data_IF_988048790993
#
_entry.id   IF_988048790993
#
_cell.length_a   1.000
_cell.length_b   1.000
_cell.length_c   1.000
_cell.angle_alpha   90.00
_cell.angle_beta   90.00
_cell.angle_gamma   90.00
#
_symmetry.space_group_name_H-M   'P 1'
#
loop_
_entity.id
_entity.type
_entity.pdbx_description
1 polymer ?
#
# COMPACT_ATOMS: atom_id res chain seq x y z
N UNK A 1 8.16 -32.90 -3.81
CA UNK A 1 7.33 -32.36 -2.82
C UNK A 1 6.96 -31.18 -2.84
N UNK A 2 5.30 -31.21 -2.80
CA UNK A 2 4.29 -30.24 -3.08
C UNK A 2 4.48 -29.76 -1.81
N UNK A 3 4.15 -28.34 -1.87
CA UNK A 3 3.58 -27.56 -0.71
C UNK A 3 3.37 -26.29 -1.55
N UNK A 4 2.21 -26.34 -1.79
CA UNK A 4 1.81 -24.85 -2.74
C UNK A 4 1.80 -23.57 -1.96
N UNK A 5 2.95 -22.33 -1.60
CA UNK A 5 3.36 -22.00 -1.04
C UNK A 5 2.32 -20.70 -1.30
N UNK A 6 1.32 -20.26 -0.97
CA UNK A 6 0.64 -19.64 -1.09
C UNK A 6 0.95 -18.14 -1.88
N UNK A 7 1.54 -17.85 -2.84
CA UNK A 7 1.98 -16.91 -3.26
C UNK A 7 1.76 -15.33 -2.94
N UNK A 8 2.54 -14.78 -1.98
CA UNK A 8 2.29 -13.79 -1.58
C UNK A 8 2.76 -12.69 -2.35
N UNK A 9 2.04 -12.67 -3.42
CA UNK A 9 2.19 -11.64 -4.92
C UNK A 9 1.38 -10.98 -4.97
N UNK A 10 0.22 -10.45 -3.75
CA UNK A 10 0.07 -9.52 -3.69
C UNK A 10 -0.13 -8.77 -2.48
N UNK A 11 -0.41 -7.34 -3.21
CA UNK A 11 0.00 -6.31 -1.97
C UNK A 11 -0.95 -6.47 -0.73
N UNK A 12 -0.39 -6.23 0.52
CA UNK A 12 -1.26 -5.83 1.72
C UNK A 12 -1.46 -4.14 1.63
N UNK A 13 -3.04 -3.94 1.81
CA UNK A 13 -3.38 -2.44 2.11
C UNK A 13 -3.76 -2.37 3.24
N UNK A 14 -3.43 -1.83 4.48
CA UNK A 14 -3.46 -1.65 5.74
C UNK A 14 -3.93 0.15 5.67
N UNK A 15 -5.34 -0.06 5.28
CA UNK A 15 -6.48 1.34 5.22
C UNK A 15 -6.73 1.80 7.62
N UNK A 16 -5.72 2.65 7.77
CA UNK A 16 -5.70 3.89 9.18
C UNK A 16 -6.26 2.71 10.42
N UNK A 17 -4.65 1.50 10.56
CA UNK A 17 -4.52 0.86 11.77
C UNK A 17 -5.22 1.23 12.97
N UNK A 18 -5.58 2.43 13.12
CA UNK A 18 -5.84 3.25 13.97
C UNK A 18 -7.39 3.52 14.06
N UNK A 19 -8.05 2.32 13.96
CA UNK A 19 -9.50 2.74 13.85
C UNK A 19 -10.36 2.92 15.32
N UNK A 20 -11.34 3.76 15.60
CA UNK A 20 -11.84 3.93 17.03
C UNK A 20 -11.87 2.95 17.99
N UNK A 21 -11.45 1.53 18.47
CA UNK A 21 -11.33 0.69 18.82
C UNK A 21 -10.11 0.23 19.37
N UNK A 22 -8.99 0.55 18.57
CA UNK A 22 -7.20 0.11 19.11
C UNK A 22 -6.98 1.35 20.03
N UNK A 23 -6.79 0.75 21.58
CA UNK A 23 -6.47 1.86 22.51
C UNK A 23 -4.80 1.73 22.29
N UNK A 24 -4.50 3.03 22.73
CA UNK A 24 -3.24 3.50 22.68
C UNK A 24 -2.04 2.46 22.92
N UNK A 25 -2.45 1.52 23.71
CA UNK A 25 -1.46 0.33 23.65
C UNK A 25 -1.47 -1.11 22.71
N UNK A 26 -2.03 -0.98 22.07
CA UNK A 26 -2.34 -2.08 20.77
C UNK A 26 -1.79 -1.60 19.25
N UNK A 27 -2.23 -0.28 19.03
CA UNK A 27 -1.62 0.87 17.49
C UNK A 27 0.19 0.38 17.52
N UNK A 28 1.03 0.53 18.41
CA UNK A 28 2.44 0.45 19.07
C UNK A 28 2.65 -1.12 18.39
N UNK A 29 1.92 -2.03 18.83
CA UNK A 29 2.62 -3.75 18.91
C UNK A 29 1.78 -3.90 17.36
N UNK A 30 0.91 -3.75 16.64
CA UNK A 30 0.47 -3.66 15.46
C UNK A 30 1.46 -3.12 14.73
N UNK A 31 1.56 -1.93 14.83
CA UNK A 31 2.78 -1.11 13.74
C UNK A 31 4.07 -2.00 13.93
N UNK A 32 4.32 -2.02 15.01
CA UNK A 32 5.87 -2.49 15.11
C UNK A 32 6.00 -4.05 14.67
N UNK A 33 4.90 -5.05 14.51
CA UNK A 33 4.53 -6.23 13.91
C UNK A 33 4.94 -6.14 12.03
N UNK A 34 4.06 -4.86 12.14
CA UNK A 34 4.04 -4.78 10.84
C UNK A 34 5.02 -4.04 10.20
N UNK A 35 6.04 -3.46 10.89
CA UNK A 35 7.28 -3.31 10.27
C UNK A 35 8.72 -3.86 10.66
N UNK A 36 8.55 -5.23 11.12
CA UNK A 36 9.44 -6.20 11.64
C UNK A 36 9.37 -7.19 11.08
N UNK A 37 8.47 -8.13 11.34
CA UNK A 37 7.94 -9.45 11.00
C UNK A 37 6.90 -9.63 9.95
N UNK A 38 7.25 -8.93 8.62
CA UNK A 38 6.58 -9.64 7.42
C UNK A 38 7.08 -10.20 7.07
N UNK A 39 6.25 -10.94 6.38
CA UNK A 39 6.90 -12.32 5.16
C UNK A 39 8.04 -11.24 4.43
N UNK A 40 8.71 -12.38 4.33
CA UNK A 40 10.24 -11.51 2.85
C UNK A 40 9.16 -11.92 1.61
N UNK A 41 9.73 -10.40 0.56
CA UNK A 41 9.15 -9.92 -0.51
C UNK A 41 7.53 -9.55 -0.66
N UNK A 42 6.99 -9.85 0.45
CA UNK A 42 5.50 -8.67 0.88
C UNK A 42 5.49 -7.39 0.54
N UNK A 43 4.44 -7.30 -0.64
CA UNK A 43 4.92 -5.70 -0.17
C UNK A 43 3.25 -4.80 0.58
N UNK A 44 3.82 -4.40 1.45
CA UNK A 44 3.33 -3.74 2.38
C UNK A 44 2.57 -1.93 2.69
N UNK A 45 1.56 -1.95 2.19
CA UNK A 45 1.24 -0.49 1.86
C UNK A 45 -0.22 0.16 3.10
N UNK A 46 0.40 1.09 4.16
CA UNK A 46 -0.15 1.55 5.67
C UNK A 46 -0.57 3.04 5.38
N UNK A 47 -2.18 3.47 5.29
CA UNK A 47 -2.34 4.54 5.84
C UNK A 47 -1.89 4.85 7.16
N UNK A 48 -1.31 5.93 7.57
CA UNK A 48 -1.50 6.32 9.29
C UNK A 48 -1.80 7.87 9.56
N UNK A 49 -2.54 8.05 10.85
CA UNK A 49 -2.99 9.26 10.50
C UNK A 49 -2.26 10.48 11.69
N UNK A 50 -0.89 9.77 12.16
CA UNK A 50 -0.16 9.98 13.04
C UNK A 50 1.32 9.58 12.87
N UNK A 51 2.26 10.67 13.03
CA UNK A 51 3.79 10.26 12.97
C UNK A 51 3.74 9.15 13.69
N UNK A 52 4.38 8.24 13.29
CA UNK A 52 5.26 7.18 14.29
C UNK A 52 6.50 7.01 14.20
N UNK A 53 7.59 6.53 15.43
CA UNK A 53 8.58 6.57 15.06
C UNK A 53 8.98 5.00 14.07
N UNK A 54 8.71 4.36 13.46
CA UNK A 54 9.23 3.34 12.75
C UNK A 54 9.78 3.32 10.97
N UNK A 55 9.99 2.92 10.69
CA UNK A 55 11.24 3.16 9.60
C UNK A 55 10.36 2.19 8.45
N UNK A 56 10.03 2.92 7.20
CA UNK A 56 9.35 2.13 6.31
C UNK A 56 10.65 2.73 4.56
N UNK A 57 10.44 1.53 4.14
CA UNK A 57 11.19 1.98 3.37
C UNK A 57 10.95 3.27 1.92
N UNK A 58 10.07 3.36 2.02
CA UNK A 58 9.55 4.44 1.70
C UNK A 58 8.17 5.38 2.42
N UNK A 59 8.06 6.32 2.97
CA UNK A 59 6.89 7.20 3.14
C UNK A 59 6.39 8.56 2.52
N UNK A 60 5.52 8.46 2.00
CA UNK A 60 4.37 9.34 1.36
C UNK A 60 3.43 10.35 2.46
N UNK A 61 3.49 11.89 2.48
CA UNK A 61 2.95 12.82 3.25
C UNK A 61 2.09 13.18 2.63
N UNK A 62 0.63 13.14 2.92
CA UNK A 62 -0.50 14.00 1.77
C UNK A 62 -0.53 14.96 2.83
N UNK A 63 -0.25 16.03 1.82
CA UNK A 63 -0.80 17.53 2.23
C UNK A 63 -1.82 18.28 1.56
N UNK A 64 -2.26 17.56 0.39
CA UNK A 64 -3.31 18.58 -0.12
C UNK A 64 -4.21 17.67 -0.50
N UNK A 65 -5.61 18.03 0.27
CA UNK A 65 -6.81 17.58 0.04
C UNK A 65 -7.31 16.99 -1.36
N UNK A 66 -7.61 15.89 -1.55
CA UNK A 66 -8.58 14.71 -2.33
C UNK A 66 -7.45 14.83 -3.52
N UNK A 67 -5.89 14.66 -3.11
CA UNK A 67 -5.20 14.72 -3.77
C UNK A 67 -3.81 13.55 -3.64
N UNK A 68 -3.49 12.65 -4.17
CA UNK A 68 -2.70 11.43 -3.86
C UNK A 68 -1.27 11.70 -3.94
N UNK A 69 -1.24 12.34 -6.10
CA UNK A 69 -0.48 13.20 -6.33
C UNK A 69 -0.12 14.87 -6.06
N UNK A 70 1.21 15.29 -6.11
CA UNK A 70 1.14 16.62 -6.37
C UNK A 70 1.34 17.05 -7.63
N UNK A 71 1.02 18.61 -8.47
CA UNK A 71 1.17 18.00 -9.28
C UNK A 71 2.33 18.19 -10.40
N UNK A 72 3.64 18.50 -9.99
CA UNK A 72 4.67 17.92 -10.63
C UNK A 72 5.29 16.67 -10.47
N UNK A 73 4.34 15.71 -9.31
CA UNK A 73 4.47 13.71 -9.61
C UNK A 73 3.31 13.47 -10.99
N UNK A 74 2.56 14.40 -11.11
CA UNK A 74 1.06 13.98 -11.88
C UNK A 74 1.61 13.49 -13.29
N UNK A 75 2.86 14.57 -14.08
CA UNK A 75 2.80 13.87 -15.67
C UNK A 75 3.41 12.88 -15.59
N UNK A 76 4.66 12.59 -14.11
CA UNK A 76 5.37 11.42 -14.20
C UNK A 76 4.80 10.21 -14.49
N UNK A 77 4.02 10.19 -13.48
CA UNK A 77 3.27 9.16 -12.92
C UNK A 77 2.13 8.64 -14.19
N UNK A 78 1.81 9.53 -14.75
CA UNK A 78 0.01 9.79 -15.37
C UNK A 78 1.13 8.75 -16.86
N UNK A 79 2.42 9.32 -17.44
CA UNK A 79 2.94 8.55 -18.50
C UNK A 79 3.47 6.81 -18.19
N UNK A 80 3.52 6.65 -16.81
CA UNK A 80 3.76 5.30 -16.23
C UNK A 80 2.34 4.28 -16.14
N UNK A 81 1.64 5.14 -15.61
CA UNK A 81 0.57 4.42 -15.73
C UNK A 81 -0.71 4.55 -16.50
N UNK A 82 -0.92 5.40 -17.40
CA UNK A 82 -1.55 5.22 -18.40
C UNK A 82 -1.99 4.22 -19.06
N UNK A 83 -0.29 3.46 -20.01
CA UNK A 83 -0.24 2.48 -20.76
C UNK A 83 -0.64 1.24 -20.10
N UNK A 84 -0.63 1.08 -18.71
CA UNK A 84 -1.23 -0.19 -17.87
C UNK A 84 -2.46 -0.16 -17.67
N UNK A 85 -2.97 1.25 -17.18
CA UNK A 85 -4.58 1.03 -17.19
C UNK A 85 -5.53 0.99 -18.60
N UNK A 86 -4.83 0.78 -19.59
CA UNK A 86 -5.27 0.94 -20.96
C UNK A 86 -5.44 -0.49 -20.94
N UNK A 87 -4.24 -1.16 -20.99
CA UNK A 87 -3.63 -2.86 -20.90
C UNK A 87 -4.90 -3.21 -20.09
N UNK A 88 -5.34 -2.99 -18.52
CA UNK A 88 -6.08 -3.52 -17.61
C UNK A 88 -7.67 -3.31 -18.54
N UNK A 89 -8.31 -2.55 -19.18
CA UNK A 89 -9.34 -1.99 -19.45
C UNK A 89 -9.35 -2.81 -20.87
N UNK A 90 -9.01 -3.41 -21.98
CA UNK A 90 -8.48 -4.03 -23.06
C UNK A 90 -8.31 -5.32 -22.81
N UNK A 91 -8.19 -5.69 -21.64
CA UNK A 91 -8.17 -7.47 -21.26
C UNK A 91 -9.63 -7.72 -21.16
N UNK A 92 -10.73 -7.46 -20.40
CA UNK A 92 -11.90 -7.94 -20.33
C UNK A 92 -12.96 -7.85 -21.79
N UNK A 93 -12.58 -6.85 -22.63
CA UNK A 93 -12.93 -6.77 -23.98
C UNK A 93 -12.62 -8.68 -25.01
N UNK A 94 -11.47 -8.71 -24.63
CA UNK A 94 -11.02 -9.87 -25.25
C UNK A 94 -11.75 -11.23 -25.31
N UNK A 95 -12.56 -11.54 -24.33
CA UNK A 95 -13.66 -12.72 -23.64
C UNK A 95 -14.88 -12.66 -24.34
N UNK A 96 -15.34 -11.14 -25.05
CA UNK A 96 -16.76 -11.43 -25.03
C UNK A 96 -16.67 -11.68 -26.73
#
# INVERSE_FOLDING_TARGET
MQSNEGTYDVPVVIDSPNQQAQDDFNLPAVLSFIAKDLPAGMQLIVGLETPIDLKFDHEMTLTERYSMLTEDEWEQTDKLMEPLLKKMYDAPLSQS
#
